data_IF_606170836012
#
_entry.id   IF_606170836012
#
_cell.length_a   1.000
_cell.length_b   1.000
_cell.length_c   1.000
_cell.angle_alpha   90.00
_cell.angle_beta   90.00
_cell.angle_gamma   90.00
#
_symmetry.space_group_name_H-M   'P 1'
#
loop_
_entity.id
_entity.type
_entity.pdbx_description
1 polymer ?
#
# COMPACT_ATOMS: atom_id res chain seq x y z
N UNK A 1 24.50 6.01 17.95
CA UNK A 1 23.66 5.14 18.47
C UNK A 1 23.02 4.38 17.17
N UNK A 2 22.96 3.08 17.38
CA UNK A 2 22.33 1.98 15.79
C UNK A 2 21.14 2.53 15.95
N UNK A 3 20.19 2.77 14.51
CA UNK A 3 19.30 3.25 14.45
C UNK A 3 18.09 2.25 13.22
N UNK A 4 17.15 1.97 13.52
CA UNK A 4 15.84 0.97 12.39
C UNK A 4 15.89 2.09 11.48
N UNK A 5 16.23 1.65 10.32
CA UNK A 5 15.51 2.72 9.15
C UNK A 5 14.85 2.28 8.23
N UNK A 6 13.31 2.58 8.45
CA UNK A 6 12.17 1.78 7.59
C UNK A 6 11.95 3.10 6.79
N UNK A 7 12.84 2.32 5.15
CA UNK A 7 12.50 2.61 4.14
C UNK A 7 11.47 2.42 2.90
N UNK A 8 10.72 3.12 2.19
CA UNK A 8 9.38 2.87 1.51
C UNK A 8 10.67 2.90 0.10
N UNK A 9 10.19 1.62 -0.36
CA UNK A 9 10.40 1.23 -1.83
C UNK A 9 9.46 1.28 -3.14
N UNK A 10 8.78 2.32 -2.57
CA UNK A 10 7.60 2.53 -3.70
C UNK A 10 7.24 1.19 -4.35
N UNK A 11 5.88 1.17 -5.12
CA UNK A 11 5.16 -0.22 -5.25
C UNK A 11 5.78 -0.69 -6.52
N UNK A 12 6.87 -0.86 -6.46
CA UNK A 12 7.29 -1.76 -7.75
C UNK A 12 8.62 -1.68 -8.21
N UNK A 13 8.22 -0.42 -9.05
CA UNK A 13 9.55 0.16 -10.55
C UNK A 13 10.45 0.98 -9.44
N UNK A 14 12.03 0.89 -9.64
CA UNK A 14 13.03 1.57 -8.85
C UNK A 14 12.60 3.13 -9.21
N UNK A 15 12.30 3.73 -10.06
CA UNK A 15 12.14 5.10 -10.59
C UNK A 15 11.39 5.46 -9.61
N UNK A 16 10.28 4.94 -8.68
CA UNK A 16 9.15 5.59 -7.81
C UNK A 16 9.59 4.99 -6.11
N UNK A 17 11.29 4.72 -5.87
CA UNK A 17 12.04 4.88 -5.20
C UNK A 17 12.50 6.08 -4.98
N UNK A 18 12.40 6.62 -3.57
CA UNK A 18 13.11 7.71 -3.37
C UNK A 18 14.83 7.56 -3.19
N UNK A 19 15.80 8.38 -3.61
CA UNK A 19 17.26 7.97 -3.65
C UNK A 19 17.51 8.06 -2.89
N UNK A 20 16.99 9.02 -1.34
CA UNK A 20 17.11 8.01 0.31
C UNK A 20 16.99 7.00 0.42
N UNK A 21 16.39 6.34 -0.40
CA UNK A 21 15.80 4.89 0.50
C UNK A 21 17.02 4.13 -0.64
N UNK A 22 17.14 4.63 -1.41
CA UNK A 22 17.85 3.77 -2.02
C UNK A 22 19.02 3.62 -1.55
N UNK A 23 19.94 4.79 -1.59
CA UNK A 23 21.02 5.10 -0.41
C UNK A 23 20.96 4.27 0.53
N UNK A 24 19.76 4.26 1.59
CA UNK A 24 20.21 3.62 2.68
C UNK A 24 20.16 2.03 2.41
N UNK A 25 19.35 1.92 1.56
CA UNK A 25 19.44 -0.10 1.41
C UNK A 25 21.22 0.16 0.78
N UNK A 26 22.01 0.80 -0.15
CA UNK A 26 23.14 0.53 -0.80
C UNK A 26 24.00 0.48 0.10
N UNK A 27 23.71 1.04 1.33
CA UNK A 27 25.05 1.34 2.80
C UNK A 27 24.56 0.37 3.74
N UNK A 28 23.36 -0.03 4.15
CA UNK A 28 23.00 -1.14 5.12
C UNK A 28 24.37 -2.35 5.10
N UNK A 29 24.31 -2.56 5.96
CA UNK A 29 25.32 -3.50 6.93
C UNK A 29 23.97 -5.11 7.02
N UNK A 30 22.43 -4.53 7.25
CA UNK A 30 21.72 -5.42 8.18
C UNK A 30 20.64 -4.76 7.11
N UNK A 31 19.84 -6.22 6.19
CA UNK A 31 18.91 -5.16 5.70
C UNK A 31 17.67 -6.71 6.00
N UNK A 32 15.98 -5.77 6.21
CA UNK A 32 14.98 -6.55 6.90
C UNK A 32 13.97 -6.42 5.61
N UNK A 33 13.60 -7.53 5.05
CA UNK A 33 12.30 -7.21 3.96
C UNK A 33 11.93 -8.14 3.39
N UNK A 34 10.69 -8.13 2.67
CA UNK A 34 10.16 -9.05 1.54
C UNK A 34 10.81 -10.15 1.11
N UNK A 35 10.45 -11.48 0.13
CA UNK A 35 11.99 -12.13 -0.15
C UNK A 35 11.83 -11.21 -1.54
N UNK A 36 10.93 -10.91 -2.18
CA UNK A 36 11.08 -10.32 -3.51
C UNK A 36 12.06 -8.78 -3.43
N UNK A 37 11.50 -7.94 -2.20
CA UNK A 37 11.95 -6.75 -2.13
C UNK A 37 14.00 -6.87 -1.86
N UNK A 38 14.24 -8.14 -1.09
CA UNK A 38 15.77 -8.30 -0.95
C UNK A 38 16.16 -8.98 -2.24
N UNK A 39 15.38 -10.31 -3.18
CA UNK A 39 16.34 -10.35 -4.06
C UNK A 39 16.61 -9.16 -4.64
N UNK A 40 15.70 -8.37 -4.83
CA UNK A 40 15.91 -7.31 -5.76
C UNK A 40 17.15 -6.04 -5.83
N UNK A 41 17.27 -5.95 -4.50
CA UNK A 41 17.87 -4.55 -3.90
C UNK A 41 18.96 -5.32 -2.67
N UNK A 42 19.08 -6.42 -2.25
CA UNK A 42 20.35 -7.07 -1.44
C UNK A 42 21.71 -7.56 -2.22
N UNK A 43 22.31 -6.91 -1.97
CA UNK A 43 23.98 -6.78 -1.97
C UNK A 43 25.10 -8.06 -1.52
N UNK A 44 25.97 -8.78 -2.11
CA UNK A 44 26.76 -9.48 -1.17
C UNK A 44 27.62 -8.77 -0.44
N UNK A 45 27.15 -9.68 0.75
CA UNK A 45 28.17 -9.12 2.10
C UNK A 45 27.31 -8.32 2.78
N UNK A 46 26.32 -8.35 2.70
CA UNK A 46 24.84 -7.57 3.43
C UNK A 46 23.90 -8.73 4.21
N UNK A 47 24.27 -8.60 5.79
CA UNK A 47 23.10 -10.07 6.13
C UNK A 47 21.84 -9.38 6.24
N UNK A 48 20.77 -10.52 5.77
CA UNK A 48 19.68 -10.16 5.52
C UNK A 48 18.39 -11.23 6.18
N UNK A 49 17.44 -10.46 6.45
CA UNK A 49 16.24 -11.08 7.41
C UNK A 49 14.96 -11.22 6.46
N UNK A 50 14.64 -12.62 5.96
CA UNK A 50 13.22 -11.94 5.26
C UNK A 50 12.07 -12.05 6.23
N UNK A 51 10.83 -10.77 5.70
CA UNK A 51 9.80 -11.29 6.83
C UNK A 51 8.75 -11.81 6.11
N UNK A 52 8.77 -12.65 7.01
CA UNK A 52 7.44 -14.01 7.05
C UNK A 52 6.17 -13.62 7.97
N UNK A 53 5.50 -14.11 8.43
CA UNK A 53 4.36 -14.38 9.07
C UNK A 53 4.97 -14.50 10.76
N UNK A 54 6.09 -14.96 10.82
CA UNK A 54 6.56 -14.83 12.21
C UNK A 54 7.30 -13.56 12.49
N UNK A 55 6.46 -12.66 12.68
CA UNK A 55 6.68 -11.30 13.28
C UNK A 55 8.17 -11.51 14.14
N UNK A 56 7.61 -12.50 15.65
CA UNK A 56 8.12 -11.95 16.36
C UNK A 56 9.84 -12.39 16.23
N UNK A 57 10.42 -13.44 15.26
CA UNK A 57 11.54 -13.72 14.67
C UNK A 57 12.22 -12.36 14.22
N UNK A 58 11.40 -11.72 13.29
CA UNK A 58 12.08 -10.50 12.54
C UNK A 58 12.46 -10.07 13.69
N UNK A 59 11.44 -9.10 14.63
CA UNK A 59 11.86 -8.40 15.89
C UNK A 59 13.24 -8.64 16.29
N UNK A 60 13.25 -9.72 17.12
CA UNK A 60 14.42 -10.59 17.61
C UNK A 60 15.70 -10.48 16.68
N UNK A 61 15.79 -10.78 15.18
CA UNK A 61 16.69 -9.84 14.35
C UNK A 61 17.37 -9.40 14.66
N UNK A 62 15.93 -8.03 14.70
CA UNK A 62 16.30 -6.28 14.46
C UNK A 62 17.37 -6.08 15.66
N UNK A 63 16.33 -6.87 17.16
CA UNK A 63 16.94 -6.27 18.16
C UNK A 63 18.53 -6.64 18.64
N UNK A 64 19.34 -8.06 17.75
CA UNK A 64 20.50 -8.30 17.68
C UNK A 64 21.14 -7.73 17.31
N UNK A 65 20.97 -7.26 15.80
CA UNK A 65 21.56 -6.84 15.33
C UNK A 65 21.58 -4.86 15.24
N UNK A 66 20.61 -4.60 15.98
CA UNK A 66 20.98 -3.29 16.24
C UNK A 66 22.05 -3.31 17.49
N UNK A 67 22.73 -4.31 18.15
CA UNK A 67 23.79 -4.37 19.05
C UNK A 67 25.04 -3.71 18.31
N UNK A 68 25.29 -4.07 17.26
CA UNK A 68 26.36 -3.59 16.06
C UNK A 68 26.52 -3.03 15.57
N UNK A 69 25.30 -2.94 14.44
CA UNK A 69 24.97 -1.95 13.49
C UNK A 69 23.16 -1.51 13.45
N UNK A 70 23.31 -0.44 12.61
CA UNK A 70 22.02 -0.01 12.10
C UNK A 70 21.39 -0.83 10.83
N UNK A 71 20.01 -0.79 11.42
CA UNK A 71 19.14 -1.94 10.16
C UNK A 71 18.25 -0.98 9.83
N UNK A 72 18.33 -1.54 8.30
CA UNK A 72 17.23 -1.11 7.21
C UNK A 72 16.26 -1.72 6.89
N UNK A 73 14.84 -1.27 6.85
CA UNK A 73 13.75 -2.40 7.10
C UNK A 73 12.74 -1.92 5.69
N UNK A 74 13.39 -2.85 4.64
CA UNK A 74 12.23 -2.84 3.50
C UNK A 74 11.09 -2.95 3.67
N UNK A 75 9.83 -2.06 3.44
CA UNK A 75 8.48 -1.91 3.00
C UNK A 75 8.12 -1.40 1.71
N UNK A 76 7.18 -2.30 0.85
CA UNK A 76 6.50 -1.62 -0.02
C UNK A 76 5.47 -0.65 -0.11
N UNK A 77 5.95 0.40 -0.79
CA UNK A 77 4.98 1.46 -0.66
C UNK A 77 5.81 2.16 0.32
N UNK A 78 4.64 3.11 0.85
CA UNK A 78 5.33 3.85 2.02
C UNK A 78 5.06 2.94 3.38
N UNK A 79 5.90 3.65 4.32
CA UNK A 79 5.86 2.86 5.45
C UNK A 79 4.97 3.48 6.46
N UNK A 80 4.24 4.51 6.53
CA UNK A 80 3.32 4.96 7.40
C UNK A 80 1.90 4.35 6.64
N UNK A 81 1.64 3.73 5.79
CA UNK A 81 0.37 3.15 4.80
C UNK A 81 0.15 1.67 5.26
N UNK A 82 0.07 0.72 6.28
CA UNK A 82 -0.21 -0.28 6.10
C UNK A 82 0.99 -1.11 6.09
N UNK A 83 1.69 -1.06 7.03
CA UNK A 83 3.51 -1.39 6.91
C UNK A 83 3.84 -2.33 8.10
N UNK A 84 4.74 -2.91 7.96
CA UNK A 84 5.91 -3.02 9.22
C UNK A 84 6.19 -2.31 10.09
N UNK A 85 6.22 -0.65 10.00
CA UNK A 85 5.95 0.33 10.88
C UNK A 85 5.62 0.19 12.13
N UNK A 86 4.01 -0.22 12.24
CA UNK A 86 2.91 -0.89 13.39
C UNK A 86 3.81 -1.65 14.12
N UNK A 87 4.09 -2.90 13.69
CA UNK A 87 5.30 -3.62 14.32
C UNK A 87 6.21 -3.37 14.69
N UNK A 88 7.20 -2.63 14.35
CA UNK A 88 8.38 -1.94 14.78
C UNK A 88 7.95 -1.10 15.93
N UNK A 89 7.38 -0.08 15.86
CA UNK A 89 6.44 0.62 16.67
C UNK A 89 6.49 0.16 18.47
N UNK A 90 5.45 -0.93 18.15
CA UNK A 90 5.01 -1.82 19.40
C UNK A 90 6.34 -2.56 19.86
N UNK A 91 7.44 -2.88 19.46
CA UNK A 91 8.77 -3.67 20.03
C UNK A 91 9.87 -2.86 19.98
N UNK A 92 9.80 -1.51 19.53
CA UNK A 92 10.89 -0.44 19.76
C UNK A 92 10.51 0.74 20.10
N UNK A 93 11.43 1.53 20.74
CA UNK A 93 11.27 3.02 21.37
C UNK A 93 11.01 3.66 20.18
N UNK A 94 10.78 4.84 20.16
CA UNK A 94 9.98 5.36 18.74
C UNK A 94 11.61 6.37 18.12
N UNK A 95 12.34 6.64 19.46
CA UNK A 95 13.64 7.49 19.27
C UNK A 95 14.71 6.55 18.19
N UNK A 96 14.53 5.33 18.28
CA UNK A 96 15.21 4.35 17.70
C UNK A 96 14.69 4.19 16.55
N UNK A 97 13.75 4.78 15.86
CA UNK A 97 13.13 4.61 14.27
C UNK A 97 12.98 6.05 13.68
N UNK A 98 13.73 5.81 12.17
CA UNK A 98 13.71 6.93 11.69
C UNK A 98 13.40 6.55 10.27
N UNK A 99 12.05 7.24 9.68
CA UNK A 99 11.45 6.78 8.37
C UNK A 99 11.61 7.60 7.09
N UNK A 100 12.05 6.62 6.19
CA UNK A 100 12.32 7.32 5.00
C UNK A 100 10.67 6.96 3.94
N UNK A 101 10.68 8.22 3.72
CA UNK A 101 8.62 7.90 3.18
C UNK A 101 8.96 7.04 1.50
N UNK A 102 7.72 6.87 1.08
CA UNK A 102 7.78 5.85 -0.21
C UNK A 102 6.50 6.24 -0.99
N UNK A 103 6.68 6.28 -2.21
CA UNK A 103 5.47 6.32 -2.58
C UNK A 103 4.68 5.14 -2.85
N UNK A 104 3.38 5.16 -1.97
CA UNK A 104 2.22 3.96 -2.28
C UNK A 104 1.92 3.71 -3.67
N UNK A 105 1.47 2.48 -3.51
CA UNK A 105 0.51 2.06 -5.09
C UNK A 105 -0.96 2.87 -4.93
N UNK A 106 -1.41 3.11 -4.06
CA UNK A 106 -2.96 3.83 -3.52
C UNK A 106 -2.53 5.28 -3.97
N UNK A 107 -1.32 5.71 -4.17
CA UNK A 107 -1.12 7.46 -4.58
C UNK A 107 -0.85 7.16 -5.73
N UNK A 108 -0.78 6.13 -6.51
CA UNK A 108 0.04 5.82 -7.68
C UNK A 108 -1.25 5.44 -8.84
N UNK A 109 -1.91 5.11 -7.64
CA UNK A 109 -3.55 4.62 -8.45
C UNK A 109 -4.52 5.98 -8.35
N UNK A 110 -4.12 6.68 -7.85
CA UNK A 110 -4.92 8.11 -7.76
C UNK A 110 -4.45 9.28 -8.82
N UNK A 111 -3.06 9.06 -8.75
CA UNK A 111 -2.59 9.56 -10.17
C UNK A 111 -2.30 9.28 -11.28
N UNK A 112 -2.67 8.32 -11.64
CA UNK A 112 -2.86 7.50 -13.17
C UNK A 112 -4.66 7.60 -13.14
N UNK A 113 -5.66 8.36 -12.53
CA UNK A 113 -6.52 8.28 -12.62
C UNK A 113 -6.64 9.88 -13.03
N UNK A 114 -5.65 10.75 -12.71
CA UNK A 114 -6.15 11.60 -12.65
C UNK A 114 -6.98 12.68 -11.55
N UNK A 115 -7.00 11.83 -10.50
CA UNK A 115 -8.12 12.38 -9.38
C UNK A 115 -7.65 12.58 -7.82
N UNK A 116 -7.91 13.99 -7.63
CA UNK A 116 -7.18 14.59 -6.19
C UNK A 116 -7.73 13.39 -5.14
N UNK A 117 -6.87 13.35 -4.16
CA UNK A 117 -7.30 11.76 -3.21
C UNK A 117 -7.72 12.75 -1.81
N UNK A 118 -7.46 13.98 -1.41
CA UNK A 118 -7.36 14.62 -0.03
C UNK A 118 -8.36 14.51 0.38
N UNK A 119 -9.59 14.09 0.19
CA UNK A 119 -10.95 13.81 0.81
C UNK A 119 -11.58 12.71 0.21
N UNK A 120 -11.01 11.38 -0.41
CA UNK A 120 -11.04 10.31 -0.35
C UNK A 120 -11.29 9.57 1.03
N UNK A 121 -11.45 8.66 1.04
CA UNK A 121 -11.61 7.31 2.13
C UNK A 121 -10.89 6.30 1.73
N UNK A 122 -9.35 5.82 2.61
CA UNK A 122 -8.66 5.24 2.07
C UNK A 122 -8.79 4.11 3.17
N UNK A 123 -9.12 2.81 2.73
CA UNK A 123 -9.71 1.16 3.55
C UNK A 123 -8.61 0.57 3.11
N UNK A 124 -8.26 -0.21 3.93
CA UNK A 124 -7.22 -1.72 3.96
C UNK A 124 -8.55 -2.82 3.73
N UNK A 125 -8.41 -3.29 3.23
CA UNK A 125 -9.36 -5.02 3.31
C UNK A 125 -8.03 -6.26 3.71
N UNK A 126 -6.86 -5.55 3.71
CA UNK A 126 -5.86 -6.76 3.78
C UNK A 126 -5.74 -6.89 4.98
N UNK A 127 -5.96 -8.63 5.60
CA UNK A 127 -6.40 -9.08 6.58
C UNK A 127 -7.45 -9.13 7.06
N UNK A 128 -8.26 -8.43 7.06
CA UNK A 128 -9.49 -8.26 7.95
C UNK A 128 -10.58 -7.03 6.83
N UNK A 129 -12.08 -7.02 7.19
CA UNK A 129 -13.01 -6.17 6.96
C UNK A 129 -13.30 -5.06 7.37
N UNK A 130 -13.07 -3.96 7.08
CA UNK A 130 -13.23 -2.91 7.46
C UNK A 130 -14.91 -2.65 8.14
N UNK A 131 -14.58 -1.77 9.02
CA UNK A 131 -15.90 -1.55 9.73
C UNK A 131 -16.79 -0.73 8.97
N UNK A 132 -18.34 -1.45 9.62
CA UNK A 132 -19.59 -1.04 8.69
C UNK A 132 -19.77 0.51 8.47
N UNK A 133 -19.16 1.50 9.40
CA UNK A 133 -19.46 2.82 9.81
C UNK A 133 -18.47 3.15 8.61
N UNK A 134 -17.62 2.82 8.19
CA UNK A 134 -16.43 3.45 7.05
C UNK A 134 -16.79 2.50 5.59
N UNK A 135 -17.18 1.40 5.97
CA UNK A 135 -18.09 1.15 3.97
C UNK A 135 -19.21 1.90 3.77
N UNK A 136 -19.94 2.64 4.95
CA UNK A 136 -21.48 3.38 4.30
C UNK A 136 -20.98 4.00 3.69
N UNK A 137 -22.51 4.09 2.58
CA UNK A 137 -21.90 5.06 1.48
C UNK A 137 -22.23 6.60 1.36
N UNK A 138 -21.65 7.38 1.34
CA UNK A 138 -22.42 8.98 1.46
C UNK A 138 -22.13 9.21 -0.61
N UNK A 139 -23.05 10.06 -0.54
CA UNK A 139 -22.93 10.88 -1.87
C UNK A 139 -21.94 11.83 -2.05
N UNK A 140 -21.31 11.36 -3.35
CA UNK A 140 -20.10 12.08 -4.06
C UNK A 140 -18.77 11.83 -2.92
N UNK A 141 -18.57 10.60 -2.36
CA UNK A 141 -17.93 9.86 -1.84
C UNK A 141 -16.53 9.32 -3.10
N UNK A 142 -15.61 9.11 -2.80
CA UNK A 142 -14.18 8.56 -3.18
C UNK A 142 -13.85 7.58 -2.20
N UNK A 143 -13.49 5.92 -2.49
CA UNK A 143 -13.41 5.14 -1.77
C UNK A 143 -11.80 4.65 -2.41
N UNK A 144 -10.66 4.82 -1.67
CA UNK A 144 -9.46 3.78 -1.83
C UNK A 144 -9.61 2.89 -1.06
N UNK A 145 -9.45 1.54 -2.09
CA UNK A 145 -9.23 0.34 -1.63
C UNK A 145 -8.06 -0.67 -1.13
N UNK A 146 -6.95 -1.07 -0.64
CA UNK A 146 -6.45 -2.26 -0.44
C UNK A 146 -6.92 -3.26 -0.21
N UNK A 147 -6.47 -4.39 -1.64
CA UNK A 147 -7.29 -5.72 -1.56
C UNK A 147 -6.38 -6.82 -0.79
N UNK A 148 -6.66 -8.19 -0.36
CA UNK A 148 -5.87 -9.57 -0.25
C UNK A 148 -6.56 -10.36 -1.05
N UNK A 149 -6.04 -11.71 -0.67
CA UNK A 149 -6.26 -12.98 -1.41
C UNK A 149 -8.05 -13.72 -1.37
N UNK A 150 -8.41 -13.02 -0.23
CA UNK A 150 -10.29 -12.69 0.40
C UNK A 150 -11.22 -11.79 0.04
N UNK A 151 -10.20 -10.44 -0.02
CA UNK A 151 -11.21 -9.35 -0.32
C UNK A 151 -10.49 -9.16 -1.70
N UNK A 152 -10.84 -9.08 -2.80
CA UNK A 152 -10.64 -9.15 -4.15
C UNK A 152 -11.44 -8.05 -4.92
N UNK A 153 -10.76 -7.91 -6.55
CA UNK A 153 -11.60 -7.39 -7.24
C UNK A 153 -13.06 -7.81 -7.66
N UNK A 154 -13.21 -8.99 -6.82
CA UNK A 154 -14.28 -9.70 -7.16
C UNK A 154 -16.10 -9.23 -5.72
N UNK A 155 -15.06 -9.90 -4.82
CA UNK A 155 -15.91 -9.94 -3.31
C UNK A 155 -16.30 -8.32 -2.79
N UNK A 156 -15.02 -7.62 -2.78
CA UNK A 156 -15.14 -6.68 -2.32
C UNK A 156 -16.84 -5.41 -2.96
N UNK A 157 -16.95 -5.60 -4.27
CA UNK A 157 -18.15 -4.94 -4.96
C UNK A 157 -19.27 -5.06 -4.07
N UNK A 158 -19.43 -6.78 -3.91
CA UNK A 158 -20.62 -7.26 -2.88
C UNK A 158 -20.76 -6.87 -1.52
N UNK A 159 -19.47 -6.26 -0.93
CA UNK A 159 -19.38 -5.65 0.45
C UNK A 159 -19.95 -4.58 0.22
N UNK A 160 -19.70 -3.45 -0.93
CA UNK A 160 -20.12 -2.32 -1.14
C UNK A 160 -21.82 -2.02 -1.43
N UNK A 161 -21.93 -2.90 -2.19
CA UNK A 161 -23.46 -3.38 -2.52
C UNK A 161 -24.27 -3.46 -1.03
N UNK A 162 -23.95 -4.25 -0.63
CA UNK A 162 -24.49 -4.46 0.93
C UNK A 162 -24.59 -3.42 2.20
N UNK A 163 -23.27 -2.42 1.51
CA UNK A 163 -23.71 -1.20 2.40
C UNK A 163 -23.87 0.38 2.15
N UNK A 164 -25.01 -0.07 0.86
CA UNK A 164 -26.03 1.07 0.30
C UNK A 164 -25.04 1.86 -1.02
N UNK A 165 -23.98 1.22 -1.07
CA UNK A 165 -23.17 2.11 -2.13
C UNK A 165 -24.73 1.49 -4.04
N UNK A 166 -24.65 2.87 -4.82
CA UNK A 166 -25.37 2.43 -5.69
C UNK A 166 -24.48 1.18 -7.03
N UNK A 167 -25.52 0.25 -7.49
CA UNK A 167 -24.69 -0.65 -8.18
C UNK A 167 -23.90 -0.19 -9.41
N UNK A 168 -24.59 1.46 -9.99
CA UNK A 168 -23.73 1.70 -11.09
C UNK A 168 -22.18 3.04 -10.23
N UNK A 169 -21.92 2.62 -9.53
CA UNK A 169 -21.07 3.56 -8.91
C UNK A 169 -19.46 2.83 -10.10
N UNK A 170 -18.77 3.77 -10.32
CA UNK A 170 -17.45 3.45 -11.33
C UNK A 170 -16.94 3.01 -10.62
N UNK A 171 -15.88 2.09 -10.69
CA UNK A 171 -14.95 1.00 -9.77
C UNK A 171 -13.63 1.21 -10.79
N UNK A 172 -12.78 1.46 -10.67
CA UNK A 172 -11.32 1.24 -11.22
C UNK A 172 -10.50 0.29 -10.43
N UNK A 173 -9.99 -0.49 -11.33
CA UNK A 173 -9.34 -1.96 -10.77
C UNK A 173 -7.61 -1.70 -11.47
N UNK A 174 -6.68 -1.21 -10.40
CA UNK A 174 -5.09 -0.69 -10.86
C UNK A 174 -4.64 -1.88 -10.57
N UNK A 175 -4.09 -2.64 -11.29
CA UNK A 175 -3.47 -4.05 -11.28
C UNK A 175 -2.07 -4.05 -12.02
N UNK A 176 -0.96 -4.43 -11.00
CA UNK A 176 0.40 -4.49 -11.36
C UNK A 176 1.13 -2.90 -11.90
N UNK A 177 0.38 -2.14 -11.04
CA UNK A 177 1.12 -0.47 -11.01
C UNK A 177 2.40 -0.36 -10.91
N UNK A 178 3.19 0.15 -11.44
CA UNK A 178 4.83 0.70 -11.64
C UNK A 178 5.38 -0.31 -12.53
N UNK A 179 4.74 -1.52 -12.92
CA UNK A 179 5.31 -2.41 -14.04
C UNK A 179 5.12 -2.13 -15.56
N UNK A 180 5.72 -3.05 -16.14
CA UNK A 180 5.63 -2.99 -17.61
C UNK A 180 4.38 -3.35 -18.29
N UNK A 181 3.73 -4.69 -17.39
CA UNK A 181 2.19 -4.83 -17.26
C UNK A 181 1.17 -4.48 -16.16
N UNK A 182 1.39 -2.75 -16.49
CA UNK A 182 0.79 -2.06 -15.59
C UNK A 182 -0.75 -2.13 -15.99
N UNK A 183 -1.88 -2.26 -15.86
CA UNK A 183 -3.66 -2.20 -15.78
C UNK A 183 -4.35 -1.46 -15.13
N UNK A 184 -5.39 -0.62 -16.13
CA UNK A 184 -6.56 0.20 -14.87
C UNK A 184 -7.30 -0.20 -16.03
N UNK A 185 -8.41 -0.86 -15.39
CA UNK A 185 -9.75 -1.70 -15.69
C UNK A 185 -10.79 -0.69 -15.28
N UNK A 186 -11.72 0.02 -16.00
CA UNK A 186 -12.93 0.74 -15.14
C UNK A 186 -14.40 -0.28 -15.80
N UNK A 187 -14.75 -0.21 -14.82
CA UNK A 187 -16.57 -1.10 -14.40
C UNK A 187 -17.42 -0.39 -13.58
N UNK A 188 -18.50 -1.06 -13.40
CA UNK A 188 -19.09 -0.83 -11.93
C UNK A 188 -19.08 -1.52 -10.91
N UNK A 189 -19.80 -1.60 -9.94
CA UNK A 189 -19.99 -1.95 -8.73
C UNK A 189 -20.33 -3.58 -9.42
N UNK A 190 -21.46 -3.44 -10.16
CA UNK A 190 -22.65 -4.35 -10.61
C UNK A 190 -21.67 -5.36 -11.16
N UNK A 191 -21.13 -4.94 -12.45
CA UNK A 191 -20.10 -5.66 -13.29
C UNK A 191 -19.01 -6.52 -12.90
N UNK A 192 -18.32 -5.41 -11.99
CA UNK A 192 -16.94 -6.26 -11.41
C UNK A 192 -16.75 -7.26 -11.18
N UNK A 193 -17.92 -7.71 -10.42
CA UNK A 193 -17.78 -9.77 -10.30
C UNK A 193 -17.84 -10.71 -10.95
N UNK A 194 -18.31 -9.94 -12.29
CA UNK A 194 -17.99 -11.20 -13.85
C UNK A 194 -16.75 -11.05 -14.52
N UNK A 195 -15.98 -10.00 -14.01
CA UNK A 195 -14.46 -9.72 -14.82
C UNK A 195 -14.14 -11.26 -13.98
N UNK A 196 -12.70 -11.39 -15.40
CA UNK A 196 -11.56 -11.69 -14.29
C UNK A 196 -11.07 -11.27 -13.19
N UNK A 197 -10.92 -12.30 -12.38
CA UNK A 197 -10.33 -12.32 -11.11
C UNK A 197 -8.64 -11.44 -10.88
N UNK A 198 -8.69 -10.54 -10.56
CA UNK A 198 -7.18 -9.85 -10.11
C UNK A 198 -6.55 -10.09 -8.81
N UNK A 199 -5.30 -10.22 -8.43
CA UNK A 199 -5.06 -10.09 -7.80
C UNK A 199 -4.73 -9.47 -6.97
N UNK A 200 -3.69 -9.42 -5.78
CA UNK A 200 -3.47 -8.39 -5.27
C UNK A 200 -3.43 -6.83 -5.94
N UNK A 201 -4.43 -5.28 -6.08
CA UNK A 201 -4.97 -4.56 -6.69
C UNK A 201 -5.19 -3.69 -5.59
N UNK A 202 -5.42 -2.18 -6.23
CA UNK A 202 -6.00 -1.19 -5.73
C UNK A 202 -7.33 -1.15 -6.81
N UNK A 203 -8.21 -0.61 -5.58
CA UNK A 203 -10.07 -0.48 -6.40
C UNK A 203 -10.08 0.67 -5.71
N UNK A 204 -10.54 1.80 -6.72
CA UNK A 204 -11.22 3.06 -6.51
C UNK A 204 -12.20 3.09 -6.83
N UNK A 205 -13.75 3.28 -5.85
CA UNK A 205 -14.89 3.48 -5.96
C UNK A 205 -15.17 5.17 -6.13
N UNK A 206 -15.71 5.55 -7.54
CA UNK A 206 -15.81 7.07 -7.51
C UNK A 206 -17.69 7.34 -7.70
N UNK A 207 -18.06 7.74 -6.90
CA UNK A 207 -19.67 8.31 -6.73
C UNK A 207 -20.00 9.03 -8.02
N UNK A 208 -20.49 8.81 -9.04
CA UNK A 208 -21.05 9.50 -10.10
C UNK A 208 -21.32 11.14 -9.80
N UNK A 209 -21.91 11.87 -8.66
CA UNK A 209 -21.58 12.64 -7.92
C UNK A 209 -20.59 13.40 -7.68
N UNK A 210 -19.20 13.18 -7.80
CA UNK A 210 -18.30 13.98 -7.68
C UNK A 210 -17.98 14.51 -9.32
N UNK A 211 -18.54 14.33 -10.42
CA UNK A 211 -17.97 14.68 -11.57
C UNK A 211 -19.04 15.91 -11.30
N UNK A 212 -20.59 15.95 -11.49
CA UNK A 212 -21.67 16.91 -11.57
C UNK A 212 -21.15 18.22 -11.04
N UNK A 213 -20.36 18.20 -9.43
CA UNK A 213 -19.61 19.48 -8.79
C UNK A 213 -18.86 20.16 -8.99
N UNK A 214 -17.75 19.36 -10.15
CA UNK A 214 -17.16 19.95 -10.99
C UNK A 214 -16.96 21.00 -11.90
N UNK A 215 -18.17 21.15 -12.62
CA UNK A 215 -18.43 22.14 -13.81
C UNK A 215 -19.05 23.59 -13.28
N UNK A 216 -18.45 23.86 -12.09
CA UNK A 216 -18.42 24.95 -11.27
C UNK A 216 -17.68 26.18 -10.95
N UNK A 217 -16.53 26.20 -12.13
CA UNK A 217 -15.86 27.99 -11.64
C UNK A 217 -14.90 27.64 -11.59
N UNK A 218 -14.00 27.18 -12.33
CA UNK A 218 -12.30 27.96 -12.68
C UNK A 218 -12.61 29.63 -12.54
N UNK A 219 -12.85 30.20 -11.30
CA UNK A 219 -12.18 31.66 -11.50
C UNK A 219 -10.77 31.86 -10.87
#
# INVERSE_FOLDING_TARGET
MNEIIVAGIGPGHPDYMLPAAARAIREAQVLVGGRRALSQFARKGQRTMAVTGDIAAVMQFIREALATSSVVVMVSGDPGYYSLLDALRRHFPAACIRVIPGLSAMQLAFARLALPWHEARLLSFHGRKPAAERLAYQSGSVLGMLTDRTFTSKTIPAVLLANGWPPETRLFICARLSYEDERIEETTLAEAPALPETGSCILIAVDAKMEEGEGGGLR
#
